data_IF_042623082519
#
_entry.id   IF_042623082519
#
_cell.length_a   1.000
_cell.length_b   1.000
_cell.length_c   1.000
_cell.angle_alpha   90.00
_cell.angle_beta   90.00
_cell.angle_gamma   90.00
#
_symmetry.space_group_name_H-M   'P 1'
#
loop_
_entity.id
_entity.type
_entity.pdbx_description
1 polymer ?
#
# COMPACT_ATOMS: atom_id res chain seq x y z
N UNK A 1 45.41 24.42 49.93
CA UNK A 1 45.47 25.46 49.49
C UNK A 1 44.58 26.24 48.08
N UNK A 2 44.19 27.13 48.51
CA UNK A 2 43.15 28.23 47.41
C UNK A 2 41.91 27.61 47.62
N UNK A 3 40.70 27.88 48.17
CA UNK A 3 39.15 27.69 47.70
C UNK A 3 38.53 28.70 46.69
N UNK A 4 37.95 27.80 46.11
CA UNK A 4 36.79 28.65 45.08
C UNK A 4 35.53 28.92 46.12
N UNK A 5 35.05 30.07 46.20
CA UNK A 5 33.70 30.96 46.40
C UNK A 5 31.95 30.42 45.91
N UNK A 6 31.43 30.38 47.06
CA UNK A 6 30.06 30.55 46.64
C UNK A 6 30.13 31.68 46.46
N UNK A 7 29.39 31.93 45.48
CA UNK A 7 28.12 33.46 44.91
C UNK A 7 26.79 33.38 45.10
N UNK A 8 26.41 33.71 46.43
CA UNK A 8 25.26 33.79 46.60
C UNK A 8 24.41 34.92 46.11
N UNK A 9 23.43 34.23 45.49
CA UNK A 9 22.65 35.63 44.48
C UNK A 9 21.54 35.60 45.13
N UNK A 10 21.00 36.44 46.07
CA UNK A 10 19.60 36.98 46.66
C UNK A 10 18.97 37.02 45.68
N UNK A 11 17.97 37.00 45.23
CA UNK A 11 16.61 37.43 44.65
C UNK A 11 15.46 37.76 45.23
N UNK A 12 15.60 39.66 45.27
CA UNK A 12 14.46 39.99 46.03
C UNK A 12 13.09 39.35 45.67
N UNK A 13 12.10 38.91 46.51
CA UNK A 13 11.06 38.41 46.17
C UNK A 13 10.18 39.75 46.56
N UNK A 14 9.90 40.01 45.24
CA UNK A 14 8.73 41.12 45.88
C UNK A 14 6.82 40.83 45.81
N UNK A 15 6.79 41.14 47.38
CA UNK A 15 5.35 40.94 47.73
C UNK A 15 4.32 41.47 46.28
N UNK A 16 3.44 40.83 46.22
CA UNK A 16 2.03 41.10 45.72
C UNK A 16 1.19 41.10 46.39
N UNK A 17 0.58 42.37 46.88
CA UNK A 17 -0.60 42.17 47.43
C UNK A 17 -1.85 41.60 46.69
N UNK A 18 -2.45 40.72 48.18
CA UNK A 18 -3.28 39.96 47.65
C UNK A 18 -4.94 40.60 47.67
N UNK A 19 -5.26 41.09 46.45
CA UNK A 19 -6.68 41.67 46.27
C UNK A 19 -8.06 41.00 46.57
N UNK A 20 -8.50 40.90 47.52
CA UNK A 20 -9.61 40.04 47.58
C UNK A 20 -10.56 40.44 46.66
N UNK A 21 -10.86 39.67 45.84
CA UNK A 21 -11.83 39.58 44.56
C UNK A 21 -12.98 39.26 44.87
N UNK A 22 -14.25 39.52 45.08
CA UNK A 22 -15.62 39.52 45.10
C UNK A 22 -16.37 37.81 44.68
N UNK A 23 -16.62 37.39 45.26
CA UNK A 23 -17.88 35.68 44.85
C UNK A 23 -18.65 36.35 43.68
N UNK A 24 -18.22 36.34 42.58
CA UNK A 24 -18.95 36.48 41.50
C UNK A 24 -19.21 35.87 40.21
N UNK A 25 -19.71 34.45 40.45
CA UNK A 25 -19.88 33.25 39.68
C UNK A 25 -20.13 33.81 37.92
N UNK A 26 -19.28 33.27 37.10
CA UNK A 26 -19.43 33.46 35.93
C UNK A 26 -19.84 32.94 35.17
N UNK A 27 -21.46 32.71 34.57
CA UNK A 27 -22.22 32.04 33.94
C UNK A 27 -21.32 31.61 32.67
N UNK A 28 -20.47 30.51 32.51
CA UNK A 28 -19.61 30.23 31.27
C UNK A 28 -20.95 29.97 29.80
N UNK A 29 -20.95 31.23 29.69
CA UNK A 29 -22.04 31.17 28.25
C UNK A 29 -20.99 30.76 27.16
N UNK A 30 -20.67 29.85 26.66
CA UNK A 30 -20.42 29.57 25.38
C UNK A 30 -20.94 30.32 24.68
N UNK A 31 -20.91 31.48 23.82
CA UNK A 31 -21.29 31.68 22.60
C UNK A 31 -20.83 30.89 21.26
N UNK A 32 -21.64 30.44 21.22
CA UNK A 32 -20.82 29.21 19.82
C UNK A 32 -21.28 30.80 19.02
N UNK A 33 -20.44 31.71 18.57
CA UNK A 33 -20.43 32.44 17.28
C UNK A 33 -20.22 30.64 16.38
N UNK A 34 -20.67 30.84 14.98
CA UNK A 34 -20.71 30.22 13.87
C UNK A 34 -19.94 30.68 13.15
N UNK A 35 -18.44 30.16 13.31
CA UNK A 35 -17.67 30.14 12.51
C UNK A 35 -17.69 29.62 11.58
N UNK A 36 -18.55 29.24 10.67
CA UNK A 36 -19.10 28.06 9.43
C UNK A 36 -18.40 29.22 8.28
N UNK A 37 -17.78 28.24 7.93
CA UNK A 37 -17.22 29.26 6.47
C UNK A 37 -15.83 29.23 6.71
N UNK A 38 -15.46 29.29 7.49
CA UNK A 38 -13.04 29.27 7.62
C UNK A 38 -12.98 28.15 7.39
N UNK A 39 -12.95 26.83 6.88
CA UNK A 39 -12.37 25.24 6.64
C UNK A 39 -12.15 24.95 5.07
N UNK A 40 -10.64 25.38 4.75
CA UNK A 40 -10.12 25.10 3.22
C UNK A 40 -10.70 24.26 2.97
N UNK A 41 -12.22 24.20 1.96
CA UNK A 41 -11.93 24.25 0.55
C UNK A 41 -10.51 23.90 0.01
N UNK A 42 -9.98 22.72 -0.06
CA UNK A 42 -8.51 22.12 -0.48
C UNK A 42 -9.68 21.27 -2.23
N UNK A 43 -9.99 22.26 -2.80
CA UNK A 43 -10.23 21.97 -4.30
C UNK A 43 -9.01 21.08 -4.87
N UNK A 44 -9.04 19.54 -4.42
CA UNK A 44 -8.07 18.77 -5.75
C UNK A 44 -8.01 19.20 -7.05
N UNK A 45 -7.43 19.65 -7.50
CA UNK A 45 -7.06 20.01 -9.17
C UNK A 45 -7.22 18.79 -9.88
N UNK A 46 -7.12 18.79 -10.91
CA UNK A 46 -7.49 17.72 -12.08
C UNK A 46 -6.82 16.35 -11.82
N UNK A 47 -7.54 15.75 -11.59
CA UNK A 47 -7.16 14.13 -10.44
C UNK A 47 -5.20 13.34 -10.84
N UNK A 48 -4.70 13.89 -9.69
CA UNK A 48 -3.54 13.47 -9.60
C UNK A 48 -3.38 11.94 -10.30
N UNK A 49 -4.37 11.25 -10.44
CA UNK A 49 -4.48 9.95 -11.09
C UNK A 49 -4.47 9.70 -12.69
N UNK A 50 -4.48 10.73 -13.45
CA UNK A 50 -4.71 11.03 -15.01
C UNK A 50 -3.15 11.44 -15.28
N UNK A 51 -2.27 11.98 -14.31
CA UNK A 51 -0.96 11.96 -14.84
C UNK A 51 -0.17 10.85 -14.47
N UNK A 52 -0.92 9.94 -13.10
CA UNK A 52 -0.03 8.74 -12.89
C UNK A 52 0.10 7.62 -14.11
N UNK A 53 -0.91 7.71 -15.15
CA UNK A 53 -1.55 6.52 -16.16
C UNK A 53 -0.57 7.42 -17.34
N UNK A 54 -0.16 8.48 -17.46
CA UNK A 54 0.20 8.88 -18.59
C UNK A 54 2.31 8.46 -18.36
N UNK A 55 2.42 8.50 -17.34
CA UNK A 55 3.86 8.46 -16.93
C UNK A 55 4.29 6.99 -16.41
N UNK A 56 3.13 6.21 -16.48
CA UNK A 56 3.58 4.47 -16.51
C UNK A 56 3.36 3.77 -17.71
N UNK A 57 2.96 5.22 -19.06
CA UNK A 57 3.06 4.61 -19.99
C UNK A 57 4.30 4.67 -20.93
N UNK A 58 4.94 6.28 -20.49
CA UNK A 58 5.90 6.01 -21.72
C UNK A 58 6.93 5.76 -21.59
N UNK A 59 7.51 4.47 -20.71
CA UNK A 59 8.39 3.71 -21.12
C UNK A 59 8.25 2.70 -22.02
N UNK A 60 8.13 2.65 -22.85
CA UNK A 60 7.75 1.64 -23.48
C UNK A 60 8.95 1.86 -25.29
N UNK A 61 9.85 1.97 -25.00
CA UNK A 61 10.81 2.03 -26.04
C UNK A 61 10.98 0.42 -26.94
N UNK A 62 9.87 0.56 -27.55
CA UNK A 62 9.74 -0.43 -28.89
C UNK A 62 11.16 -1.03 -29.70
N UNK A 63 12.02 -1.85 -29.38
CA UNK A 63 12.52 -2.18 -30.02
C UNK A 63 12.17 -3.18 -30.99
N UNK A 64 12.24 -2.43 -32.37
CA UNK A 64 11.82 -3.73 -33.68
C UNK A 64 12.82 -4.36 -34.43
N UNK A 65 13.15 -5.68 -34.17
CA UNK A 65 13.53 -6.31 -35.49
C UNK A 65 13.01 -6.82 -36.25
N UNK A 66 13.07 -6.31 -37.19
CA UNK A 66 12.73 -6.90 -38.66
C UNK A 66 13.62 -8.13 -39.02
N UNK A 67 12.86 -9.39 -39.34
CA UNK A 67 13.41 -10.91 -40.21
C UNK A 67 12.77 -10.66 -41.38
N UNK A 68 13.23 -10.63 -42.52
CA UNK A 68 12.63 -11.26 -43.50
C UNK A 68 13.20 -12.51 -44.28
N UNK A 69 11.50 -13.24 -44.39
CA UNK A 69 12.06 -14.79 -44.76
C UNK A 69 10.99 -15.06 -45.96
N UNK A 70 11.22 -14.94 -47.30
CA UNK A 70 10.59 -15.52 -48.30
C UNK A 70 10.70 -16.81 -49.06
N UNK A 71 10.03 -17.47 -48.92
CA UNK A 71 10.04 -18.84 -49.76
C UNK A 71 9.00 -18.84 -50.47
N UNK A 72 9.94 -18.85 -52.17
CA UNK A 72 8.90 -19.48 -53.31
C UNK A 72 9.17 -21.17 -53.60
N UNK A 73 8.06 -22.00 -53.32
CA UNK A 73 8.13 -23.40 -53.32
C UNK A 73 6.94 -24.18 -53.89
N UNK A 74 7.05 -24.13 -55.54
CA UNK A 74 5.63 -24.36 -56.03
C UNK A 74 6.00 -25.89 -56.72
N UNK A 75 5.40 -26.89 -55.92
CA UNK A 75 5.60 -28.05 -56.76
C UNK A 75 4.13 -28.95 -57.34
N UNK A 76 3.93 -29.24 -58.33
CA UNK A 76 2.91 -29.76 -59.23
C UNK A 76 3.03 -31.30 -59.17
N UNK A 77 1.59 -31.34 -58.90
CA UNK A 77 1.37 -32.78 -58.56
C UNK A 77 -0.60 -32.81 -58.15
N UNK A 78 -1.47 -31.85 -59.12
CA UNK A 78 -2.71 -31.75 -58.46
C UNK A 78 -3.15 -33.35 -58.66
N UNK A 79 -4.33 -33.59 -57.77
CA UNK A 79 -5.42 -34.50 -57.52
C UNK A 79 -6.71 -33.58 -58.24
N UNK A 80 -7.52 -34.43 -58.88
CA UNK A 80 -8.71 -33.49 -59.64
C UNK A 80 -9.44 -32.98 -58.10
N UNK A 81 -9.92 -31.58 -58.58
CA UNK A 81 -10.70 -30.44 -57.72
C UNK A 81 -11.03 -31.07 -56.40
N UNK A 82 -12.06 -31.98 -56.41
CA UNK A 82 -13.01 -32.50 -55.30
C UNK A 82 -11.66 -33.09 -54.17
N UNK A 83 -10.63 -34.15 -54.78
CA UNK A 83 -9.68 -34.71 -53.77
C UNK A 83 -9.20 -33.97 -53.30
N UNK A 84 -8.38 -32.35 -53.88
CA UNK A 84 -7.48 -31.72 -53.23
C UNK A 84 -8.02 -30.77 -52.24
N UNK A 85 -10.10 -30.12 -52.20
CA UNK A 85 -10.81 -29.83 -51.71
C UNK A 85 -11.11 -30.46 -50.09
N UNK A 86 -10.90 -31.70 -50.36
CA UNK A 86 -11.44 -32.88 -49.30
C UNK A 86 -10.29 -32.72 -48.79
N UNK A 87 -8.97 -33.08 -49.23
CA UNK A 87 -7.65 -33.38 -48.43
C UNK A 87 -6.85 -31.99 -47.26
N UNK A 88 -7.54 -30.74 -48.46
CA UNK A 88 -7.16 -29.76 -48.01
C UNK A 88 -7.94 -29.40 -46.50
N UNK A 89 -9.13 -29.80 -46.46
CA UNK A 89 -10.11 -29.83 -45.22
C UNK A 89 -9.92 -30.67 -44.24
N UNK A 90 -9.25 -31.74 -44.68
CA UNK A 90 -9.07 -32.66 -43.78
C UNK A 90 -8.11 -32.47 -43.02
N UNK A 91 -7.00 -32.04 -43.84
CA UNK A 91 -5.56 -31.28 -43.31
C UNK A 91 -5.64 -30.49 -42.34
N UNK A 92 -6.59 -29.33 -42.81
CA UNK A 92 -7.13 -27.83 -41.85
C UNK A 92 -7.97 -28.77 -40.84
N UNK A 93 -8.75 -29.21 -41.07
CA UNK A 93 -9.39 -29.65 -39.50
C UNK A 93 -8.81 -30.65 -38.68
N UNK A 94 -7.67 -31.35 -38.78
CA UNK A 94 -6.87 -32.43 -38.57
C UNK A 94 -5.85 -31.08 -37.47
N UNK A 95 -5.07 -30.12 -38.18
CA UNK A 95 -4.46 -29.36 -38.12
C UNK A 95 -4.87 -28.17 -36.44
N UNK A 96 -6.04 -27.62 -37.11
CA UNK A 96 -7.06 -26.93 -36.23
C UNK A 96 -7.48 -27.91 -34.32
N UNK A 97 -7.32 -29.13 -35.14
CA UNK A 97 -8.03 -30.29 -33.73
C UNK A 97 -6.99 -30.56 -32.87
N UNK A 98 -5.68 -30.67 -33.73
CA UNK A 98 -4.76 -30.56 -32.86
C UNK A 98 -4.24 -29.47 -32.33
N UNK A 99 -4.14 -28.22 -33.14
CA UNK A 99 -4.18 -26.81 -32.67
C UNK A 99 -4.69 -26.55 -31.11
N UNK A 100 -6.45 -26.75 -31.17
CA UNK A 100 -7.31 -26.35 -29.94
C UNK A 100 -6.88 -27.74 -28.65
N UNK A 101 -6.29 -28.68 -29.35
CA UNK A 101 -6.48 -29.83 -28.27
C UNK A 101 -5.31 -29.51 -27.84
N UNK A 102 -4.60 -28.77 -28.11
CA UNK A 102 -3.22 -28.18 -28.07
C UNK A 102 -2.85 -27.00 -26.66
N UNK A 103 -4.13 -26.54 -27.03
CA UNK A 103 -4.70 -25.05 -26.55
C UNK A 103 -5.23 -25.29 -25.50
N UNK A 104 -6.24 -26.21 -25.29
CA UNK A 104 -7.05 -26.53 -24.17
C UNK A 104 -6.36 -27.32 -23.21
N UNK A 105 -5.57 -28.40 -23.88
CA UNK A 105 -3.92 -29.06 -22.53
C UNK A 105 -2.97 -27.61 -21.88
N UNK A 106 -2.53 -27.12 -22.83
CA UNK A 106 -1.92 -25.69 -22.65
C UNK A 106 -2.86 -25.49 -21.27
N UNK A 107 -3.70 -24.49 -21.38
CA UNK A 107 -4.25 -23.67 -20.46
C UNK A 107 -5.14 -24.06 -19.32
N UNK A 108 -5.23 -25.83 -19.17
CA UNK A 108 -5.25 -26.45 -18.08
C UNK A 108 -3.70 -26.92 -17.13
N UNK A 109 -2.71 -27.01 -17.89
CA UNK A 109 -1.42 -26.89 -17.70
C UNK A 109 -0.73 -25.77 -17.03
N UNK A 110 -1.18 -24.68 -17.84
CA UNK A 110 -0.89 -23.15 -17.03
C UNK A 110 -1.51 -22.91 -16.20
N UNK A 111 -2.74 -22.95 -15.80
CA UNK A 111 -3.44 -22.75 -14.44
C UNK A 111 -2.59 -23.71 -13.21
N UNK A 112 -2.44 -24.83 -13.43
CA UNK A 112 -2.18 -25.36 -12.39
C UNK A 112 -0.40 -25.09 -12.31
N UNK A 113 0.40 -24.89 -13.02
CA UNK A 113 1.59 -24.09 -13.14
C UNK A 113 1.59 -22.87 -12.46
N UNK A 114 0.49 -22.04 -12.90
CA UNK A 114 0.09 -20.67 -12.44
C UNK A 114 -0.10 -21.00 -10.86
N UNK A 115 -0.97 -21.65 -10.34
CA UNK A 115 -1.36 -21.86 -9.00
C UNK A 115 -0.13 -22.40 -7.99
N UNK A 116 0.94 -23.47 -8.73
CA UNK A 116 1.62 -24.18 -8.21
C UNK A 116 3.32 -23.03 -7.60
N UNK A 117 3.21 -22.24 -8.70
CA UNK A 117 3.91 -20.79 -8.72
C UNK A 117 3.57 -19.78 -7.37
N UNK A 118 2.51 -19.79 -7.31
CA UNK A 118 1.93 -18.86 -6.74
C UNK A 118 2.23 -19.35 -5.40
N UNK A 119 1.63 -20.39 -4.65
CA UNK A 119 2.03 -21.56 -3.46
C UNK A 119 3.51 -21.23 -3.12
N UNK A 120 4.60 -21.35 -4.14
CA UNK A 120 5.94 -21.64 -4.26
C UNK A 120 5.96 -20.49 -3.66
N UNK A 121 5.76 -19.05 -4.00
CA UNK A 121 6.10 -17.94 -4.14
C UNK A 121 5.50 -17.42 -2.06
N UNK A 122 4.29 -17.98 -2.65
CA UNK A 122 3.39 -17.68 -0.74
C UNK A 122 4.31 -18.02 0.32
N UNK A 123 5.09 -19.86 -0.09
CA UNK A 123 5.71 -20.66 0.99
C UNK A 123 7.05 -20.17 1.60
N UNK A 124 7.65 -19.47 0.11
CA UNK A 124 9.36 -18.69 0.34
C UNK A 124 9.26 -17.71 1.27
N UNK A 125 7.97 -16.71 1.47
CA UNK A 125 7.52 -15.84 2.59
C UNK A 125 8.01 -16.49 3.84
N UNK A 126 7.73 -17.90 4.35
CA UNK A 126 8.47 -18.29 5.41
C UNK A 126 9.57 -18.42 5.92
N UNK A 127 10.29 -18.71 4.73
CA UNK A 127 11.92 -18.68 4.31
C UNK A 127 12.95 -17.49 4.96
N UNK A 128 12.08 -16.39 4.43
CA UNK A 128 12.86 -15.43 5.54
C UNK A 128 12.60 -14.66 6.44
N UNK A 129 11.65 -15.38 7.20
CA UNK A 129 11.32 -15.59 9.01
C UNK A 129 12.65 -16.34 9.22
N UNK A 130 12.93 -16.78 9.10
CA UNK A 130 14.52 -17.97 9.32
C UNK A 130 15.19 -16.87 9.35
N UNK A 131 16.33 -16.98 10.41
CA UNK A 131 17.64 -16.08 10.76
C UNK A 131 18.77 -16.84 9.66
N UNK A 132 18.61 -18.02 8.89
CA UNK A 132 19.04 -18.84 8.08
C UNK A 132 19.63 -17.84 6.75
N UNK A 133 20.93 -17.38 6.56
CA UNK A 133 21.18 -16.56 5.25
C UNK A 133 21.08 -17.38 3.66
N UNK A 134 21.41 -18.71 4.16
CA UNK A 134 21.06 -19.52 3.09
C UNK A 134 19.88 -20.06 2.36
N UNK A 135 18.31 -19.91 3.64
CA UNK A 135 16.78 -19.87 3.38
C UNK A 135 17.04 -18.27 3.17
N UNK A 136 17.21 -17.50 3.48
CA UNK A 136 17.08 -15.73 2.54
C UNK A 136 17.08 -15.87 1.22
N UNK A 137 18.54 -16.54 0.48
CA UNK A 137 19.09 -16.90 -0.93
C UNK A 137 18.18 -17.93 -1.17
N UNK A 138 17.46 -18.90 -0.64
CA UNK A 138 16.99 -19.95 -1.56
C UNK A 138 15.25 -18.71 -2.11
N UNK A 139 14.90 -17.99 -0.93
CA UNK A 139 13.88 -17.41 -1.27
C UNK A 139 13.91 -16.27 -2.33
N UNK A 140 14.99 -15.55 -2.37
CA UNK A 140 15.25 -14.09 -3.38
C UNK A 140 15.41 -15.49 -4.59
N UNK A 141 16.04 -16.24 -4.77
CA UNK A 141 16.06 -17.67 -5.91
C UNK A 141 14.54 -17.15 -6.88
N UNK A 142 14.00 -17.93 -5.71
CA UNK A 142 12.60 -18.20 -5.95
C UNK A 142 11.59 -16.69 -6.13
N UNK A 143 11.78 -15.49 -5.95
CA UNK A 143 11.04 -14.66 -6.06
C UNK A 143 11.85 -14.21 -7.21
N UNK A 144 13.14 -14.15 -7.85
CA UNK A 144 13.54 -13.60 -8.97
C UNK A 144 12.83 -14.68 -10.05
N UNK A 145 12.54 -16.01 -10.05
CA UNK A 145 12.17 -16.91 -10.88
C UNK A 145 11.32 -16.64 -11.11
N UNK A 146 9.69 -15.82 -10.10
CA UNK A 146 8.70 -15.58 -10.72
C UNK A 146 8.51 -14.36 -10.89
N UNK A 147 8.97 -13.39 -10.96
CA UNK A 147 9.38 -11.90 -11.25
C UNK A 147 9.99 -12.55 -12.87
N UNK A 148 10.71 -13.33 -13.44
CA UNK A 148 10.90 -14.10 -14.87
C UNK A 148 9.78 -14.86 -15.40
N UNK A 149 8.49 -15.08 -14.71
CA UNK A 149 7.63 -15.43 -15.49
C UNK A 149 6.85 -15.34 -16.65
N UNK A 150 5.91 -15.94 -17.31
CA UNK A 150 5.55 -15.54 -18.41
C UNK A 150 4.01 -15.10 -18.26
N UNK A 151 3.65 -15.84 -16.42
CA UNK A 151 2.75 -15.05 -16.16
C UNK A 151 2.77 -14.18 -15.16
N UNK A 152 1.60 -12.95 -15.85
CA UNK A 152 1.58 -11.75 -15.26
C UNK A 152 1.40 -11.69 -13.86
N UNK A 153 0.48 -12.61 -13.06
CA UNK A 153 0.26 -12.61 -11.89
C UNK A 153 1.09 -12.98 -11.21
N UNK A 154 1.97 -13.84 -11.57
CA UNK A 154 3.22 -14.66 -10.65
C UNK A 154 4.14 -13.52 -10.32
N UNK A 155 4.43 -12.49 -11.86
CA UNK A 155 5.46 -11.94 -12.20
C UNK A 155 4.84 -10.55 -11.19
N UNK A 156 3.60 -10.27 -11.01
CA UNK A 156 3.32 -9.04 -10.26
C UNK A 156 3.30 -9.51 -8.70
N UNK A 157 2.90 -11.07 -8.05
CA UNK A 157 3.24 -11.15 -6.52
C UNK A 157 4.66 -11.49 -6.47
N UNK A 158 5.94 -11.57 -7.61
CA UNK A 158 6.76 -12.12 -7.44
C UNK A 158 7.56 -10.41 -6.96
N UNK A 159 7.28 -9.34 -7.92
CA UNK A 159 8.12 -7.87 -7.64
C UNK A 159 6.94 -7.62 -6.48
N UNK A 160 6.02 -7.94 -6.12
CA UNK A 160 5.20 -7.48 -4.58
C UNK A 160 6.47 -8.12 -3.60
N UNK A 161 6.44 -9.60 -3.79
CA UNK A 161 7.60 -10.01 -2.83
C UNK A 161 8.68 -9.14 -2.83
N UNK A 162 9.32 -9.07 -3.55
CA UNK A 162 10.78 -8.43 -3.78
C UNK A 162 10.54 -7.05 -3.12
N UNK A 163 9.69 -6.28 -3.37
CA UNK A 163 9.40 -4.87 -2.86
C UNK A 163 9.40 -5.31 -0.89
N UNK A 164 8.26 -6.49 -0.74
CA UNK A 164 8.09 -6.07 0.17
C UNK A 164 9.22 -6.34 1.35
N UNK A 165 10.20 -7.47 1.26
CA UNK A 165 11.30 -7.93 1.84
C UNK A 165 12.09 -7.02 1.77
N UNK A 166 12.66 -6.73 0.61
CA UNK A 166 13.51 -5.37 0.58
C UNK A 166 13.42 -4.10 1.61
N UNK A 167 12.01 -3.92 1.56
CA UNK A 167 11.53 -2.65 2.28
C UNK A 167 11.59 -3.27 3.93
N UNK A 168 11.07 -3.71 4.47
CA UNK A 168 10.95 -4.48 5.57
C UNK A 168 12.02 -5.23 6.49
N UNK A 169 12.73 -6.05 5.35
CA UNK A 169 13.98 -6.92 6.01
C UNK A 169 15.14 -6.07 5.16
N UNK A 170 15.93 -5.16 5.14
CA UNK A 170 16.86 -4.60 4.02
C UNK A 170 17.99 -5.22 4.53
N UNK A 171 18.54 -5.57 5.68
CA UNK A 171 19.85 -6.38 6.19
C UNK A 171 19.64 -7.34 5.81
N UNK A 172 18.48 -8.25 5.59
CA UNK A 172 18.50 -9.71 5.12
C UNK A 172 18.47 -9.62 3.76
N UNK A 173 17.24 -8.92 3.27
CA UNK A 173 17.61 -9.02 2.15
C UNK A 173 18.30 -8.31 1.06
N UNK A 174 18.60 -7.65 1.02
CA UNK A 174 19.53 -6.90 0.75
C UNK A 174 20.84 -8.14 0.12
N UNK A 175 21.78 -8.21 0.87
CA UNK A 175 23.05 -9.41 0.85
C UNK A 175 22.45 -10.51 -0.35
N UNK A 176 21.47 -11.00 0.26
CA UNK A 176 20.49 -12.40 0.15
C UNK A 176 20.67 -12.17 -1.56
N UNK A 177 19.87 -10.76 -1.94
CA UNK A 177 19.37 -11.13 -3.70
C UNK A 177 20.59 -10.16 -4.13
N UNK A 178 22.18 -9.70 -3.69
CA UNK A 178 23.16 -9.39 -4.38
C UNK A 178 24.07 -10.41 -4.37
N UNK A 179 23.86 -11.71 -3.44
CA UNK A 179 24.24 -13.02 -4.06
C UNK A 179 23.78 -14.13 -4.85
N UNK A 180 22.56 -14.04 -4.99
CA UNK A 180 21.61 -14.56 -6.35
C UNK A 180 22.52 -14.09 -7.08
N UNK A 181 22.33 -12.80 -7.44
CA UNK A 181 22.57 -11.42 -9.02
C UNK A 181 23.73 -12.00 -9.30
N UNK A 182 24.60 -11.67 -8.48
CA UNK A 182 26.14 -11.74 -8.54
C UNK A 182 26.51 -13.47 -9.07
N UNK A 183 25.88 -14.76 -8.24
CA UNK A 183 26.18 -16.04 -8.91
C UNK A 183 25.24 -16.61 -9.85
N UNK A 184 24.48 -15.78 -10.57
CA UNK A 184 23.92 -15.56 -11.64
C UNK A 184 24.65 -14.76 -12.98
N UNK A 185 25.45 -13.82 -12.27
CA UNK A 185 25.45 -12.73 -13.17
C UNK A 185 25.06 -11.79 -13.89
N UNK A 186 24.41 -11.58 -13.09
CA UNK A 186 22.99 -10.51 -13.38
C UNK A 186 23.66 -9.38 -12.78
N UNK A 187 23.62 -8.49 -13.07
CA UNK A 187 23.00 -6.59 -13.17
C UNK A 187 21.85 -6.47 -12.44
N UNK A 188 21.21 -5.82 -11.53
CA UNK A 188 19.89 -5.55 -10.99
C UNK A 188 19.17 -4.92 -11.77
N UNK A 189 19.78 -3.69 -12.40
CA UNK A 189 19.13 -2.98 -13.23
C UNK A 189 19.03 -3.53 -14.57
N UNK A 190 19.74 -4.21 -14.90
CA UNK A 190 19.64 -5.26 -16.36
C UNK A 190 18.29 -5.67 -16.08
N UNK A 191 18.64 -6.84 -15.10
CA UNK A 191 17.95 -8.07 -15.28
C UNK A 191 16.18 -7.40 -15.37
N UNK A 192 15.66 -6.53 -14.61
CA UNK A 192 14.35 -5.73 -14.44
C UNK A 192 14.09 -6.02 -16.20
N UNK A 193 14.59 -4.87 -16.84
CA UNK A 193 14.27 -4.77 -18.73
C UNK A 193 13.67 -6.22 -18.72
N UNK A 194 14.68 -7.08 -18.31
CA UNK A 194 14.24 -8.40 -18.88
C UNK A 194 12.83 -9.15 -18.66
N UNK A 195 12.44 -8.58 -17.57
CA UNK A 195 10.59 -9.23 -17.27
C UNK A 195 9.86 -8.88 -17.96
N UNK A 196 9.84 -7.78 -18.81
CA UNK A 196 8.96 -7.56 -19.90
C UNK A 196 8.86 -7.79 -20.77
N UNK A 197 7.63 -8.58 -21.00
CA UNK A 197 7.33 -9.43 -22.42
C UNK A 197 6.94 -8.83 -23.28
N UNK A 198 7.66 -8.78 -24.49
CA UNK A 198 6.81 -8.31 -25.83
C UNK A 198 5.48 -8.76 -25.79
N UNK A 199 4.78 -8.03 -26.55
CA UNK A 199 2.98 -8.64 -26.64
C UNK A 199 2.42 -8.80 -25.62
N UNK A 200 3.35 -8.67 -24.56
CA UNK A 200 1.93 -8.41 -22.72
C UNK A 200 1.45 -7.31 -22.96
N UNK A 201 0.36 -7.44 -22.60
CA UNK A 201 -0.32 -6.03 -22.06
C UNK A 201 -0.21 -6.23 -20.91
N UNK A 202 0.36 -5.13 -19.95
CA UNK A 202 0.81 -5.26 -18.48
C UNK A 202 -0.16 -4.14 -18.32
N UNK A 203 -0.97 -4.56 -16.97
CA UNK A 203 -1.85 -3.70 -16.09
C UNK A 203 -1.06 -2.62 -15.02
N UNK A 204 -1.50 -1.52 -14.59
CA UNK A 204 -1.14 -0.49 -13.53
C UNK A 204 -0.41 -1.00 -12.53
N UNK A 205 -1.12 -2.46 -11.70
CA UNK A 205 -0.27 -2.96 -11.10
C UNK A 205 0.93 -3.31 -11.03
N UNK A 206 0.96 -4.01 -12.37
CA UNK A 206 2.23 -4.85 -12.72
C UNK A 206 3.00 -3.51 -12.65
N UNK A 207 2.59 -2.58 -13.92
CA UNK A 207 3.85 -1.50 -13.94
C UNK A 207 4.23 -0.98 -12.76
N UNK A 208 3.54 -0.92 -11.58
CA UNK A 208 3.70 -0.23 -10.54
C UNK A 208 4.39 -1.09 -9.44
N UNK A 209 4.00 -2.47 -9.41
CA UNK A 209 5.08 -3.45 -8.85
C UNK A 209 6.72 -3.48 -9.25
N UNK A 210 6.29 -3.86 -10.97
CA UNK A 210 7.46 -4.15 -11.64
C UNK A 210 8.68 -2.45 -11.29
N UNK A 211 8.17 -1.45 -11.66
CA UNK A 211 9.04 0.03 -11.17
C UNK A 211 9.58 -0.12 -9.90
N UNK A 212 8.87 -0.88 -8.68
CA UNK A 212 9.02 -0.44 -7.38
C UNK A 212 10.15 -2.20 -6.85
N UNK A 213 10.14 -2.90 -7.91
CA UNK A 213 10.64 -4.10 -7.44
C UNK A 213 12.48 -3.75 -8.40
N UNK A 214 12.23 -3.16 -9.94
CA UNK A 214 13.41 -3.05 -10.19
C UNK A 214 14.38 -1.84 -9.46
N UNK A 215 13.78 -0.56 -8.85
CA UNK A 215 14.82 0.19 -8.05
C UNK A 215 15.08 -0.59 -6.77
N UNK A 216 14.30 -1.28 -6.20
CA UNK A 216 14.96 -2.15 -4.80
C UNK A 216 15.96 -3.21 -5.30
N UNK A 217 16.40 -3.83 -6.65
CA UNK A 217 17.46 -4.11 -7.07
C UNK A 217 18.85 -3.74 -7.61
N UNK A 218 17.99 -2.24 -8.16
CA UNK A 218 18.51 -1.09 -9.00
C UNK A 218 20.17 -0.79 -8.37
N UNK A 219 20.17 -0.50 -7.23
CA UNK A 219 21.12 0.14 -6.46
C UNK A 219 21.30 -0.78 -4.88
N UNK A 220 22.48 -1.25 -5.64
CA UNK A 220 23.68 -2.03 -4.60
C UNK A 220 24.31 -0.58 -2.97
N UNK A 221 23.83 0.60 -3.31
CA UNK A 221 24.90 1.38 -2.49
C UNK A 221 23.54 2.33 -1.88
N UNK A 222 22.59 2.82 -2.80
CA UNK A 222 21.89 4.04 -3.09
C UNK A 222 20.52 4.09 -1.60
N UNK A 223 20.92 3.21 -0.87
CA UNK A 223 19.87 3.47 0.45
C UNK A 223 20.63 4.35 0.72
N UNK A 224 21.27 4.77 1.17
CA UNK A 224 21.58 5.85 1.77
C UNK A 224 21.41 7.18 0.78
N UNK A 225 20.97 7.41 -0.73
CA UNK A 225 20.59 8.33 -1.24
C UNK A 225 19.11 8.06 -0.75
N UNK A 226 18.39 7.48 -0.30
CA UNK A 226 16.81 7.42 0.20
C UNK A 226 17.11 8.41 1.81
N UNK A 227 17.97 9.10 1.92
CA UNK A 227 17.63 10.32 3.01
C UNK A 227 15.91 11.05 2.75
N UNK A 228 15.31 10.19 3.18
CA UNK A 228 13.85 10.17 2.93
C UNK A 228 12.60 11.50 3.43
N UNK A 229 14.12 12.46 4.12
CA UNK A 229 13.77 13.55 4.36
C UNK A 229 13.83 14.54 3.90
N UNK A 230 15.35 14.65 2.85
CA UNK A 230 15.33 16.06 1.96
C UNK A 230 14.69 16.10 0.97
N UNK A 231 14.43 14.63 0.46
CA UNK A 231 13.52 14.15 -0.93
C UNK A 231 12.14 14.86 -0.61
N UNK A 232 11.48 14.80 0.70
CA UNK A 232 10.33 15.29 0.99
C UNK A 232 10.25 17.00 0.94
N UNK A 233 11.18 17.63 0.98
CA UNK A 233 11.07 18.76 0.62
C UNK A 233 10.73 18.96 -0.68
N UNK A 234 11.79 18.15 -1.55
CA UNK A 234 11.87 18.50 -3.30
C UNK A 234 10.82 18.52 -4.09
N UNK A 235 9.72 17.54 -3.65
CA UNK A 235 8.50 16.78 -4.42
C UNK A 235 7.14 17.65 -4.39
N UNK A 236 7.48 18.65 -4.67
CA UNK A 236 6.61 19.80 -4.81
C UNK A 236 5.94 19.70 -6.32
N UNK A 237 6.15 19.31 -7.06
CA UNK A 237 5.63 18.49 -8.80
C UNK A 237 4.79 17.62 -8.51
N UNK A 238 3.93 17.92 -9.49
CA UNK A 238 2.79 17.18 -9.79
C UNK A 238 2.99 15.55 -10.54
N UNK A 239 2.53 14.61 -10.04
CA UNK A 239 3.11 13.68 -10.80
C UNK A 239 2.82 12.13 -10.32
N UNK A 240 3.46 11.32 -10.93
CA UNK A 240 3.19 9.42 -10.56
C UNK A 240 4.67 9.69 -9.60
N UNK A 241 5.52 9.94 -9.84
CA UNK A 241 6.69 9.41 -9.38
C UNK A 241 6.61 10.15 -7.89
N UNK A 242 5.99 11.11 -7.32
CA UNK A 242 6.22 11.79 -6.00
C UNK A 242 5.27 10.61 -5.24
N UNK A 243 4.04 10.22 -6.03
CA UNK A 243 3.37 8.84 -5.06
C UNK A 243 3.75 7.64 -5.16
N UNK A 244 4.35 6.78 -5.96
CA UNK A 244 5.15 6.19 -5.72
C UNK A 244 6.54 6.14 -4.80
N UNK A 245 7.34 7.18 -4.57
CA UNK A 245 8.34 7.99 -4.11
C UNK A 245 7.71 8.11 -2.18
N UNK A 246 6.18 8.53 -2.48
CA UNK A 246 5.92 8.54 -1.17
C UNK A 246 5.15 6.98 -0.26
N UNK A 247 4.74 6.08 -1.33
CA UNK A 247 5.01 4.48 -1.20
C UNK A 247 5.91 4.34 -0.75
N UNK A 248 7.02 4.17 -1.36
CA UNK A 248 8.27 4.02 -0.92
C UNK A 248 8.39 4.40 0.09
N UNK A 249 8.87 5.84 -0.10
CA UNK A 249 9.51 6.28 1.46
C UNK A 249 8.81 6.01 2.55
N UNK A 250 7.46 5.99 2.23
CA UNK A 250 6.54 5.57 3.48
C UNK A 250 6.92 4.03 4.39
N UNK A 251 7.19 3.20 3.19
CA UNK A 251 7.15 1.75 3.56
C UNK A 251 8.78 1.67 3.92
N UNK A 252 9.77 2.89 3.62
CA UNK A 252 11.07 2.93 4.49
C UNK A 252 10.82 3.14 5.28
N UNK A 253 10.35 4.30 6.02
CA UNK A 253 10.17 5.01 7.18
C UNK A 253 9.97 4.22 8.23
N UNK A 254 8.97 3.43 7.98
CA UNK A 254 8.06 1.74 8.87
C UNK A 254 9.34 1.17 8.84
N UNK A 255 10.46 0.74 8.22
CA UNK A 255 11.09 -0.62 8.61
C UNK A 255 12.06 0.21 9.62
N UNK A 256 11.64 1.41 9.91
CA UNK A 256 12.31 2.21 11.20
C UNK A 256 11.47 2.40 11.93
N UNK A 257 10.52 1.75 12.35
CA UNK A 257 9.50 1.95 13.39
C UNK A 257 9.56 3.16 14.71
N UNK A 258 10.91 2.16 15.30
CA UNK A 258 11.38 2.64 16.07
C UNK A 258 12.16 3.97 16.13
N UNK A 259 12.40 4.43 15.11
CA UNK A 259 12.61 5.78 14.71
C UNK A 259 11.61 6.63 14.44
N UNK A 260 10.25 5.69 13.57
CA UNK A 260 9.32 6.95 13.57
C UNK A 260 8.49 7.26 14.60
N UNK A 261 8.48 6.76 15.53
CA UNK A 261 7.96 7.13 17.38
C UNK A 261 8.93 8.16 17.56
N UNK A 262 10.49 7.81 17.19
CA UNK A 262 11.49 8.89 17.81
C UNK A 262 11.88 9.98 17.02
N UNK A 263 11.05 10.28 15.53
CA UNK A 263 10.75 11.19 14.40
C UNK A 263 9.84 12.30 15.51
N UNK A 264 8.14 11.58 15.73
CA UNK A 264 7.08 12.07 16.06
C UNK A 264 7.82 12.73 17.22
N UNK A 265 7.92 12.01 18.34
CA UNK A 265 8.82 12.91 19.60
C UNK A 265 9.71 13.85 19.35
N UNK A 266 10.48 13.85 18.35
CA UNK A 266 11.45 14.90 18.20
C UNK A 266 11.01 16.11 17.33
N UNK A 267 9.85 15.49 16.13
CA UNK A 267 9.31 17.10 15.47
C UNK A 267 8.17 17.32 15.76
N UNK A 268 7.32 16.86 16.56
CA UNK A 268 6.02 16.88 17.35
C UNK A 268 5.00 17.22 16.13
N UNK A 269 3.91 17.05 17.04
CA UNK A 269 2.49 16.14 15.64
C UNK A 269 2.04 17.81 14.32
N UNK A 270 2.76 18.94 14.99
CA UNK A 270 2.78 19.64 13.69
C UNK A 270 3.49 19.80 12.59
N UNK A 271 5.02 18.94 12.58
CA UNK A 271 5.65 18.79 11.50
C UNK A 271 4.59 18.80 10.17
N UNK A 272 5.07 19.94 9.02
CA UNK A 272 4.41 19.21 7.71
C UNK A 272 4.56 18.03 7.25
N UNK A 273 5.71 17.48 7.58
CA UNK A 273 6.25 16.31 6.78
C UNK A 273 5.42 14.84 7.08
N UNK A 274 5.02 15.24 8.52
CA UNK A 274 4.23 14.22 9.05
C UNK A 274 2.48 14.29 8.91
N UNK A 275 2.11 15.56 8.62
CA UNK A 275 0.86 16.13 8.35
C UNK A 275 0.49 15.39 6.60
N UNK A 276 1.69 15.56 5.38
CA UNK A 276 2.07 14.91 4.52
C UNK A 276 1.83 13.08 4.19
N UNK A 277 2.44 12.88 5.23
CA UNK A 277 2.86 11.46 5.17
C UNK A 277 1.43 10.75 5.50
N UNK A 278 0.57 11.27 6.38
CA UNK A 278 -0.59 10.81 6.36
C UNK A 278 -1.93 11.20 5.76
N UNK A 279 -1.67 11.88 5.17
CA UNK A 279 -2.57 12.41 4.07
C UNK A 279 -2.07 11.59 3.08
N UNK A 280 -1.03 11.50 2.61
CA UNK A 280 -1.23 10.52 1.71
C UNK A 280 -1.42 9.62 1.92
N UNK A 281 -1.50 8.66 3.02
CA UNK A 281 -1.77 7.31 3.39
C UNK A 281 -3.08 7.40 3.02
N UNK A 282 -3.98 8.42 3.74
CA UNK A 282 -5.15 8.22 3.57
C UNK A 282 -5.63 8.55 1.74
N UNK A 283 -4.86 9.20 1.09
CA UNK A 283 -5.06 8.86 -0.32
C UNK A 283 -4.54 7.80 -0.91
N UNK A 284 -3.83 6.85 -0.90
CA UNK A 284 -3.37 5.52 -0.78
C UNK A 284 -4.41 4.65 -0.70
N UNK A 285 -4.80 4.74 0.98
CA UNK A 285 -6.25 4.42 1.14
C UNK A 285 -7.39 4.04 0.32
N UNK A 286 -7.99 5.45 0.35
CA UNK A 286 -8.90 5.75 -1.24
C UNK A 286 -8.47 5.25 -2.22
N UNK A 287 -8.00 5.46 -3.21
CA UNK A 287 -7.49 5.00 -4.13
C UNK A 287 -7.23 3.42 -4.03
N UNK A 288 -6.88 2.55 -2.79
CA UNK A 288 -7.29 1.22 -3.09
C UNK A 288 -8.41 1.07 -2.98
N UNK A 289 -9.34 1.24 -1.87
CA UNK A 289 -10.97 1.01 -1.99
C UNK A 289 -11.44 1.31 -2.86
N UNK A 290 -11.20 2.31 -4.13
CA UNK A 290 -11.81 2.20 -5.54
C UNK A 290 -11.52 1.61 -6.61
N UNK A 291 -10.31 0.56 -6.59
CA UNK A 291 -9.95 -0.50 -7.16
C UNK A 291 -9.61 -2.17 -6.68
N UNK A 292 -10.47 -2.58 -6.39
CA UNK A 292 -10.79 -3.94 -6.63
C UNK A 292 -9.71 -5.00 -6.49
N UNK A 293 -9.06 -4.55 -7.89
CA UNK A 293 -8.01 -5.55 -8.52
C UNK A 293 -6.84 -5.47 -7.75
N UNK A 294 -6.41 -4.32 -6.84
CA UNK A 294 -5.09 -4.43 -5.87
C UNK A 294 -4.59 -5.12 -4.50
N UNK A 295 -4.91 -6.63 -4.26
CA UNK A 295 -5.21 -7.02 -3.47
C UNK A 295 -3.68 -6.70 -2.38
N UNK A 296 -2.72 -7.01 -3.58
CA UNK A 296 -1.61 -7.23 -2.36
C UNK A 296 -0.96 -5.65 -1.92
N UNK A 297 -1.52 -4.69 -2.61
CA UNK A 297 -1.29 -3.71 -2.35
C UNK A 297 -2.13 -3.19 -0.96
N UNK A 298 -3.07 -3.78 -1.07
CA UNK A 298 -4.13 -3.57 0.38
C UNK A 298 -4.14 -4.20 1.80
N UNK A 299 -3.10 -5.12 1.74
CA UNK A 299 -3.01 -5.69 2.89
C UNK A 299 -1.51 -4.87 2.89
N UNK A 300 -0.56 -4.04 2.41
CA UNK A 300 0.48 -3.66 2.43
C UNK A 300 0.05 -2.01 2.96
N UNK A 301 -0.57 -1.53 2.44
CA UNK A 301 -1.39 -0.25 2.59
C UNK A 301 -2.07 0.13 4.12
N UNK A 302 -2.50 -1.04 4.27
CA UNK A 302 -3.72 -1.34 5.22
C UNK A 302 -2.80 -1.34 6.72
N UNK A 303 -1.84 -2.57 6.20
CA UNK A 303 -1.23 -3.15 7.38
C UNK A 303 -0.09 -1.66 7.92
N UNK A 304 0.33 -1.10 7.33
CA UNK A 304 1.05 -0.07 7.02
C UNK A 304 0.05 1.81 7.90
N UNK A 305 -0.68 1.54 7.21
CA UNK A 305 -1.73 2.81 8.17
C UNK A 305 -2.35 2.34 9.56
N UNK A 306 -2.32 1.19 9.84
CA UNK A 306 -2.53 0.66 11.14
C UNK A 306 -1.57 1.02 11.98
N UNK A 307 -0.26 0.28 11.52
CA UNK A 307 0.88 0.76 12.15
C UNK A 307 1.41 2.06 12.38
N UNK A 308 0.83 2.69 11.62
CA UNK A 308 0.98 4.33 11.52
C UNK A 308 -0.03 5.02 12.58
N UNK A 309 -1.58 4.57 12.56
CA UNK A 309 -2.31 5.18 13.69
C UNK A 309 -1.76 4.72 14.78
N UNK A 310 -1.26 3.41 15.55
CA UNK A 310 -0.90 3.10 16.67
C UNK A 310 0.75 3.80 17.07
N UNK A 311 1.80 4.08 15.98
CA UNK A 311 2.71 5.10 16.26
C UNK A 311 2.08 6.08 16.92
N UNK A 312 1.24 6.80 16.55
CA UNK A 312 0.99 8.18 16.15
C UNK A 312 0.23 7.90 18.37
N UNK A 313 -0.46 7.42 18.15
CA UNK A 313 -1.10 7.23 19.79
C UNK A 313 0.47 6.73 20.62
N UNK A 314 0.76 5.97 20.29
CA UNK A 314 2.17 5.56 21.18
C UNK A 314 3.48 6.91 21.49
N UNK A 315 3.20 7.50 20.62
CA UNK A 315 3.79 8.45 20.45
C UNK A 315 3.09 9.71 21.77
N UNK A 316 2.14 10.12 21.25
CA UNK A 316 1.35 10.57 22.08
C UNK A 316 0.92 10.15 23.26
N UNK A 317 1.28 8.70 24.23
CA UNK A 317 1.53 8.30 25.05
C UNK A 317 2.65 8.51 25.64
N UNK A 318 3.75 9.11 25.09
CA UNK A 318 5.23 8.70 25.29
C UNK A 318 5.60 10.40 25.26
N UNK A 319 4.87 11.67 25.40
CA UNK A 319 5.30 12.91 25.42
C UNK A 319 5.26 12.92 26.83
N UNK A 320 5.78 14.08 26.97
CA UNK A 320 6.00 14.53 28.44
C UNK A 320 4.01 15.35 28.70
N UNK A 321 3.88 15.83 30.34
CA UNK A 321 2.36 16.49 30.11
C UNK A 321 2.07 17.73 29.63
N UNK A 322 3.21 18.52 29.62
CA UNK A 322 3.23 19.85 29.35
C UNK A 322 3.18 19.68 27.69
N UNK A 323 3.89 18.93 26.69
CA UNK A 323 3.94 18.76 25.57
C UNK A 323 2.08 18.29 25.19
N UNK A 324 1.57 17.45 25.95
CA UNK A 324 0.48 17.44 25.44
C UNK A 324 -0.78 17.98 25.73
N UNK A 325 -0.65 18.87 26.63
CA UNK A 325 -1.46 19.93 27.22
C UNK A 325 -1.62 20.89 25.72
N UNK A 326 -0.22 21.78 25.36
CA UNK A 326 0.15 22.57 24.30
C UNK A 326 -0.62 21.70 22.73
N UNK A 327 -0.68 20.22 22.54
CA UNK A 327 -1.50 19.86 21.45
C UNK A 327 -2.86 20.21 21.53
N UNK A 328 -3.61 20.84 22.57
CA UNK A 328 -4.92 21.09 22.75
C UNK A 328 -5.16 22.51 21.93
N UNK A 329 -3.87 22.97 22.01
CA UNK A 329 -4.04 24.63 21.69
C UNK A 329 -3.50 24.91 20.47
N UNK A 330 -2.80 24.25 19.38
CA UNK A 330 -2.45 24.42 18.41
C UNK A 330 -3.07 23.99 17.16
N UNK A 331 -3.57 24.69 16.44
CA UNK A 331 -5.08 24.10 15.60
C UNK A 331 -4.16 23.11 14.28
N UNK A 332 -2.60 23.52 14.54
CA UNK A 332 -2.13 22.45 13.24
C UNK A 332 -1.61 21.15 13.55
N UNK A 333 -1.48 20.92 14.72
CA UNK A 333 -1.68 19.50 15.44
C UNK A 333 -2.85 18.96 15.33
N UNK A 334 -3.90 19.73 15.83
CA UNK A 334 -5.08 19.23 15.58
C UNK A 334 -5.84 18.71 14.08
N UNK A 335 -5.21 19.35 13.20
CA UNK A 335 -5.22 18.94 11.65
C UNK A 335 -4.80 17.52 11.23
N UNK A 336 -3.40 17.83 12.28
CA UNK A 336 -3.02 16.46 11.58
C UNK A 336 -3.42 15.50 12.58
N UNK A 337 -4.16 15.54 13.49
CA UNK A 337 -5.21 14.23 14.02
C UNK A 337 -6.05 13.96 13.33
N UNK A 338 -6.93 15.04 13.22
CA UNK A 338 -8.03 14.68 12.13
C UNK A 338 -7.86 14.03 10.90
N UNK A 339 -6.65 14.23 10.22
CA UNK A 339 -6.23 13.03 9.05
C UNK A 339 -5.67 11.89 9.77
N UNK A 340 -5.20 11.45 11.77
CA UNK A 340 -5.17 10.10 11.71
C UNK A 340 -6.12 9.74 11.95
N UNK A 341 -7.22 10.85 12.39
CA UNK A 341 -8.71 9.96 13.09
C UNK A 341 -9.58 9.23 11.47
N UNK A 342 -9.49 10.67 10.50
CA UNK A 342 -10.07 9.98 9.01
C UNK A 342 -9.01 8.42 8.61
N UNK A 343 -8.01 8.08 8.80
CA UNK A 343 -6.97 6.91 8.71
C UNK A 343 -7.16 6.03 9.10
N UNK A 344 -8.19 6.03 10.46
CA UNK A 344 -8.06 5.15 11.52
C UNK A 344 -9.31 4.73 11.08
N UNK A 345 -9.89 5.62 10.68
CA UNK A 345 -11.78 5.10 10.18
C UNK A 345 -11.70 4.37 8.94
N UNK A 346 -11.01 4.85 7.66
CA UNK A 346 -10.53 3.49 6.97
C UNK A 346 -10.11 2.69 7.17
N UNK A 347 -8.97 2.57 8.41
CA UNK A 347 -8.35 1.35 8.11
C UNK A 347 -9.38 0.26 8.74
N UNK A 348 -9.94 0.81 9.75
CA UNK A 348 -11.23 0.16 10.94
C UNK A 348 -12.23 -0.43 9.63
N UNK A 349 -12.63 0.39 8.87
CA UNK A 349 -14.12 -0.45 7.71
C UNK A 349 -12.99 -1.47 7.06
N UNK A 350 -11.56 -1.00 6.33
CA UNK A 350 -11.41 -2.30 5.49
C UNK A 350 -10.99 -3.52 6.33
N UNK A 351 -10.66 -3.27 7.84
CA UNK A 351 -10.41 -4.28 8.66
C UNK A 351 -11.46 -5.25 8.26
N UNK A 352 -12.48 -5.19 8.34
CA UNK A 352 -14.00 -5.88 8.63
C UNK A 352 -13.88 -6.86 7.32
N UNK A 353 -13.74 -6.13 5.94
CA UNK A 353 -14.00 -6.37 5.03
C UNK A 353 -12.92 -7.85 4.75
N UNK A 354 -11.20 -7.63 4.82
CA UNK A 354 -10.40 -8.29 4.68
C UNK A 354 -10.40 -9.48 5.85
N UNK A 355 -11.16 -9.26 6.88
CA UNK A 355 -11.11 -10.61 7.97
C UNK A 355 -12.65 -11.44 7.19
N UNK A 356 -13.18 -10.42 6.46
CA UNK A 356 -14.45 -11.61 5.92
C UNK A 356 -13.79 -12.54 4.91
N UNK A 357 -12.52 -11.99 4.07
CA UNK A 357 -11.97 -12.22 2.96
C UNK A 357 -10.62 -13.20 3.60
N UNK A 358 -10.22 -13.58 4.58
CA UNK A 358 -9.27 -14.91 4.91
C UNK A 358 -10.39 -15.71 5.63
N UNK A 359 -10.92 -14.96 5.99
CA UNK A 359 -12.18 -16.99 6.58
C UNK A 359 -12.64 -17.56 5.43
N UNK A 360 -12.66 -17.47 3.75
CA UNK A 360 -13.31 -18.07 3.15
C UNK A 360 -11.98 -19.27 2.32
N UNK A 361 -10.85 -19.28 2.61
CA UNK A 361 -9.48 -19.95 2.41
C UNK A 361 -9.62 -20.74 3.11
N UNK A 362 -10.04 -22.04 2.91
CA UNK A 362 -10.37 -23.07 3.84
C UNK A 362 -8.98 -24.35 3.72
N UNK A 363 -7.50 -23.40 3.89
CA UNK A 363 -6.51 -24.46 3.84
C UNK A 363 -5.94 -24.29 5.40
N UNK A 364 -6.15 -24.22 6.48
CA UNK A 364 -5.90 -24.17 7.33
C UNK A 364 -4.55 -23.67 7.91
N UNK A 365 -3.60 -22.66 6.81
CA UNK A 365 -2.53 -22.39 6.84
C UNK A 365 -3.07 -20.92 7.60
N UNK A 366 -3.37 -20.50 8.82
CA UNK A 366 -3.49 -19.82 9.83
C UNK A 366 -2.54 -19.49 9.82
N UNK A 367 -2.66 -17.65 8.85
CA UNK A 367 -1.64 -16.76 8.53
C UNK A 367 -2.02 -16.03 10.21
N UNK A 368 -1.23 -16.37 10.90
CA UNK A 368 -1.71 -16.48 12.90
C UNK A 368 -0.81 -14.92 13.17
N UNK A 369 -0.11 -14.45 12.23
CA UNK A 369 0.33 -13.14 12.28
C UNK A 369 -0.16 -12.05 12.05
N UNK A 370 -1.41 -11.99 11.59
CA UNK A 370 -2.27 -11.05 11.39
C UNK A 370 -3.22 -10.38 12.60
N UNK A 371 -3.66 -11.49 14.07
CA UNK A 371 -4.07 -11.27 15.12
C UNK A 371 -3.22 -10.09 15.98
N UNK A 372 -1.53 -9.70 15.70
CA UNK A 372 -1.48 -8.67 16.09
C UNK A 372 -1.55 -7.74 15.23
N UNK A 373 -1.81 -7.50 14.06
CA UNK A 373 -2.40 -6.25 13.94
C UNK A 373 -3.54 -5.62 14.53
N UNK A 374 -3.17 -4.99 15.77
CA UNK A 374 -3.04 -4.15 16.88
C UNK A 374 -4.77 -3.73 16.59
N UNK A 375 -5.51 -4.40 17.77
CA UNK A 375 -6.96 -4.34 17.79
C UNK A 375 -7.05 -3.08 17.59
N UNK A 376 -7.44 -2.29 16.75
CA UNK A 376 -7.84 -0.86 16.43
C UNK A 376 -9.11 -0.62 17.05
N UNK A 377 -8.67 -0.44 18.69
CA UNK A 377 -9.36 0.10 19.70
C UNK A 377 -11.14 1.42 18.61
N UNK A 378 -11.90 1.36 19.13
CA UNK A 378 -12.81 2.13 18.78
C UNK A 378 -12.21 3.64 18.88
N UNK A 379 -11.94 4.56 18.26
CA UNK A 379 -11.54 5.57 18.52
C UNK A 379 -11.97 6.01 19.65
N UNK A 380 -13.00 5.84 20.25
CA UNK A 380 -13.17 6.48 21.71
C UNK A 380 -12.59 5.69 22.71
N UNK A 381 -12.22 4.31 22.66
CA UNK A 381 -11.23 3.30 23.63
C UNK A 381 -10.26 3.95 23.23
N UNK A 382 -9.86 3.85 21.80
CA UNK A 382 -8.47 4.65 22.05
C UNK A 382 -7.77 6.01 22.60
N UNK A 383 -8.68 7.08 22.60
CA UNK A 383 -8.57 8.20 23.03
C UNK A 383 -8.71 8.39 24.73
N UNK A 384 -9.38 7.10 25.62
CA UNK A 384 -9.36 6.76 26.87
C UNK A 384 -7.70 5.75 27.03
N UNK A 385 -7.69 5.07 26.68
CA UNK A 385 -6.46 4.25 26.98
C UNK A 385 -5.24 4.68 26.65
N UNK A 386 -5.23 5.71 25.46
CA UNK A 386 -3.79 6.66 25.66
C UNK A 386 -3.58 8.14 26.59
N UNK A 387 -4.76 8.55 26.57
CA UNK A 387 -5.41 9.73 27.86
C UNK A 387 -6.12 9.55 28.93
N UNK A 388 -5.65 8.93 30.05
CA UNK A 388 -6.04 8.17 30.97
C UNK A 388 -6.30 9.37 31.93
N UNK A 389 -5.20 9.97 31.92
CA UNK A 389 -5.67 11.25 33.27
C UNK A 389 -6.32 12.22 33.20
N UNK A 390 -7.18 12.65 34.13
CA UNK A 390 -7.68 13.88 33.98
C UNK A 390 -7.72 15.08 33.43
N UNK A 391 -6.18 15.77 33.61
CA UNK A 391 -5.46 16.80 33.18
C UNK A 391 -5.54 16.65 31.56
N UNK A 392 -5.72 15.32 30.69
CA UNK A 392 -5.81 15.40 29.06
C UNK A 392 -7.32 15.65 29.08
N UNK A 393 -7.92 15.63 29.85
CA UNK A 393 -9.75 15.93 29.39
C UNK A 393 -10.27 16.82 28.23
N UNK A 394 -9.47 17.75 28.26
CA UNK A 394 -9.64 18.88 27.30
C UNK A 394 -9.00 18.23 25.94
N UNK A 395 -8.12 17.43 25.53
CA UNK A 395 -7.47 17.16 24.53
C UNK A 395 -8.12 16.20 23.98
N UNK A 396 -8.77 15.00 24.97
CA UNK A 396 -9.43 13.83 24.97
C UNK A 396 -10.51 14.17 24.44
N UNK A 397 -11.41 15.68 24.94
CA UNK A 397 -12.86 15.84 24.38
C UNK A 397 -12.95 16.28 22.62
N UNK A 398 -11.38 16.96 22.49
CA UNK A 398 -11.42 17.17 21.11
C UNK A 398 -10.44 16.42 20.14
N UNK A 399 -9.90 15.13 20.79
CA UNK A 399 -9.95 14.39 19.95
C UNK A 399 -11.15 13.32 19.72
N UNK A 400 -12.47 13.25 20.63
CA UNK A 400 -13.63 12.55 20.47
C UNK A 400 -14.38 13.23 19.82
N UNK A 401 -14.14 14.47 19.80
CA UNK A 401 -15.29 15.83 19.19
C UNK A 401 -15.10 15.48 17.59
N UNK A 402 -13.80 14.94 16.89
CA UNK A 402 -13.55 14.54 15.67
C UNK A 402 -14.18 13.11 14.91
N UNK A 403 -14.93 12.52 15.73
CA UNK A 403 -15.75 11.54 15.63
C UNK A 403 -17.02 12.28 15.60
N UNK A 404 -17.76 13.19 16.07
CA UNK A 404 -18.56 13.75 15.66
C UNK A 404 -18.71 14.52 14.51
N UNK A 405 -17.25 15.34 14.15
CA UNK A 405 -17.17 16.32 13.00
C UNK A 405 -16.54 15.00 12.00
N UNK A 406 -16.45 13.99 11.96
CA UNK A 406 -16.18 13.70 10.39
C UNK A 406 -16.63 12.03 10.05
N UNK A 407 -17.21 11.30 11.03
CA UNK A 407 -18.44 10.47 10.94
C UNK A 407 -19.53 10.38 9.87
N UNK A 408 -19.84 11.49 10.09
CA UNK A 408 -21.13 11.81 8.97
C UNK A 408 -20.55 11.90 7.63
N UNK A 409 -19.53 12.67 7.19
CA UNK A 409 -18.82 12.94 5.94
C UNK A 409 -18.49 11.35 5.13
N UNK A 410 -17.83 10.62 6.09
CA UNK A 410 -17.85 9.35 5.76
C UNK A 410 -18.95 8.82 5.37
N UNK A 411 -20.09 8.81 6.21
CA UNK A 411 -20.98 7.72 5.72
C UNK A 411 -21.74 8.50 4.84
N UNK A 412 -21.65 9.41 4.64
CA UNK A 412 -22.23 10.04 3.15
C UNK A 412 -21.32 9.45 1.61
N UNK A 413 -19.80 9.88 2.22
CA UNK A 413 -19.24 9.11 1.41
C UNK A 413 -18.36 7.72 1.28
N UNK A 414 -19.64 7.10 1.83
CA UNK A 414 -19.32 5.75 1.91
C UNK A 414 -19.71 5.00 0.66
N UNK A 415 -18.14 4.49 -0.31
CA UNK A 415 -18.36 4.12 -1.30
C UNK A 415 -19.32 2.78 -1.27
N UNK A 416 -20.41 3.06 -2.32
CA UNK A 416 -21.26 2.30 -2.68
C UNK A 416 -20.93 0.91 -2.74
N UNK A 417 -20.40 0.42 -2.24
CA UNK A 417 -19.92 -1.06 -2.04
C UNK A 417 -20.89 -1.76 -1.90
N UNK A 418 -22.20 -1.77 -1.18
CA UNK A 418 -23.43 -2.43 -0.90
C UNK A 418 -24.36 -2.99 -1.57
N UNK A 419 -24.24 -2.50 -3.33
CA UNK A 419 -24.97 -2.83 -4.25
C UNK A 419 -24.15 -4.37 -4.46
N UNK A 420 -23.57 -4.53 -5.14
CA UNK A 420 -22.49 -5.96 -5.21
C UNK A 420 -22.31 -6.97 -4.22
N UNK A 421 -22.55 -6.88 -3.05
CA UNK A 421 -22.99 -7.86 -2.08
C UNK A 421 -24.27 -9.05 -2.10
N UNK A 422 -25.00 -8.09 -2.32
CA UNK A 422 -26.03 -8.91 -1.86
C UNK A 422 -26.80 -9.66 -3.20
N UNK A 423 -25.86 -9.62 -4.27
CA UNK A 423 -26.20 -10.31 -5.57
C UNK A 423 -25.56 -12.25 -5.48
N UNK A 424 -24.35 -12.07 -4.75
CA UNK A 424 -23.59 -13.23 -4.41
C UNK A 424 -24.77 -14.22 -3.88
N UNK A 425 -25.25 -13.81 -2.67
CA UNK A 425 -26.11 -14.90 -1.96
C UNK A 425 -27.30 -15.55 -2.95
N UNK A 426 -27.84 -15.12 -3.93
CA UNK A 426 -29.02 -16.11 -4.41
C UNK A 426 -29.02 -16.54 -5.43
N UNK A 427 -28.17 -17.46 -5.84
CA UNK A 427 -27.90 -18.53 -7.28
C UNK A 427 -27.05 -19.71 -6.36
N UNK A 428 -27.46 -20.11 -5.18
CA UNK A 428 -27.42 -21.81 -5.06
C UNK A 428 -28.77 -22.26 -4.33
N UNK A 429 -29.88 -22.31 -5.41
CA UNK A 429 -30.98 -23.49 -5.62
C UNK A 429 -30.78 -23.60 -7.00
N UNK A 430 -30.47 -25.19 -6.50
CA UNK A 430 -30.29 -26.21 -7.96
C UNK A 430 -31.68 -26.19 -8.99
N UNK A 431 -31.24 -26.23 -9.97
CA UNK A 431 -32.44 -26.91 -10.98
C UNK A 431 -30.90 -27.19 -12.50
N UNK A 432 -30.99 -27.77 -12.68
CA UNK A 432 -30.28 -28.69 -13.99
C UNK A 432 -31.15 -27.75 -15.39
N UNK A 433 -30.20 -27.56 -16.55
CA UNK A 433 -30.81 -27.32 -17.84
C UNK A 433 -31.36 -26.27 -18.29
N UNK A 434 -31.26 -25.18 -18.31
CA UNK A 434 -31.41 -24.12 -19.56
C UNK A 434 -30.72 -23.20 -19.73
N UNK A 435 -29.91 -23.13 -21.06
CA UNK A 435 -29.15 -22.24 -21.49
C UNK A 435 -29.60 -21.22 -22.13
N UNK A 436 -29.98 -20.15 -21.70
CA UNK A 436 -30.35 -17.87 -21.92
C UNK A 436 -29.19 -17.91 -22.79
N UNK A 437 -29.33 -17.79 -23.83
CA UNK A 437 -28.30 -16.68 -24.88
C UNK A 437 -28.48 -15.42 -24.22
N UNK A 438 -28.29 -14.31 -23.92
CA UNK A 438 -28.12 -12.53 -23.41
C UNK A 438 -27.60 -12.62 -24.07
N UNK A 439 -28.03 -11.36 -25.61
CA UNK A 439 -27.74 -10.72 -25.73
C UNK A 439 -27.40 -8.82 -25.27
N UNK A 440 -26.07 -8.13 -25.63
CA UNK A 440 -25.68 -7.23 -24.59
C UNK A 440 -25.67 -5.95 -25.50
N UNK A 441 -26.92 -5.02 -25.52
CA UNK A 441 -27.26 -3.72 -26.06
C UNK A 441 -26.52 -2.79 -25.78
N UNK A 442 -25.63 -1.64 -26.08
CA UNK A 442 -24.92 -1.27 -25.70
C UNK A 442 -26.09 0.49 -26.24
N UNK A 443 -26.23 1.51 -24.98
CA UNK A 443 -26.58 2.99 -25.34
C UNK A 443 -25.54 3.35 -24.39
#
# INVERSE_FOLDING_TARGET
MTPYGEGESSGKFTTIDVVKMDDNKPRLSIATQSTQEGFYNFNLGPSSFSLLLDELRRDDVTYSYASTLSTNYTTSNLAGPGRVLGNLYSIAGSSLERGVGSIARRTGIEELLRSKSLDRLKKSTRLFRSEDARKHRKACRIFLDGANSYDREVQATAFGFITAFTLKLPAKAQPAFRHVLKKRREIGAVISLSWKRSRIDYGLEWLFWYKLASRCLASPDNFECIDGFSLLESANRKGLVPFLQSILRQSLIMSFYEDFKSYVLKRGFGDPALFQLVSASISAMKIHCETEKFRLLSLLSQAWSSDLVTCMWDSLGSMSPNVRCALADDPTQLATWANVFRLHLIVNKYRSLLILQFQTDDHGSTFRSYDTLVSCEQWEDACHKYLPDPEYTKLRQLLLHLEDLHKPILREHSFSFEGEINEFDSHSGGDSDVIPTVGWSWK
#
